data_IF_580737813950
#
_entry.id   IF_580737813950
#
_cell.length_a   1.000
_cell.length_b   1.000
_cell.length_c   1.000
_cell.angle_alpha   90.00
_cell.angle_beta   90.00
_cell.angle_gamma   90.00
#
_symmetry.space_group_name_H-M   'P 1'
#
loop_
_entity.id
_entity.type
_entity.pdbx_description
1 polymer ?
#
# COMPACT_ATOMS: atom_id res chain seq x y z
N UNK A 1 -16.58 16.64 15.00
CA UNK A 1 -15.88 16.76 13.30
C UNK A 1 -16.89 15.77 13.16
N UNK A 2 -16.95 16.16 11.43
CA UNK A 2 -17.33 14.90 10.93
C UNK A 2 -16.64 14.06 10.02
N UNK A 3 -16.68 12.44 10.32
CA UNK A 3 -15.37 11.83 10.46
C UNK A 3 -15.99 11.22 8.31
N UNK A 4 -15.19 11.36 6.93
CA UNK A 4 -15.69 11.27 6.00
C UNK A 4 -14.95 9.73 5.79
N UNK A 5 -15.37 8.88 4.72
CA UNK A 5 -15.11 7.52 4.82
C UNK A 5 -15.52 7.19 2.72
N UNK A 6 -14.13 7.01 2.45
CA UNK A 6 -14.39 6.71 0.93
C UNK A 6 -13.75 5.61 0.61
N UNK A 7 -14.83 4.84 -0.22
CA UNK A 7 -14.41 3.34 -0.49
C UNK A 7 -15.02 2.86 -2.21
N UNK A 8 -14.63 2.17 -2.69
CA UNK A 8 -14.93 1.46 -4.07
C UNK A 8 -15.91 1.40 -4.18
N UNK A 9 -17.00 1.68 -5.06
CA UNK A 9 -18.58 1.35 -5.96
C UNK A 9 -18.63 -0.27 -5.27
N UNK A 10 -17.88 -1.20 -6.05
CA UNK A 10 -18.14 -2.44 -5.60
C UNK A 10 -16.39 -2.77 -5.27
N UNK A 11 -16.70 -4.08 -4.56
CA UNK A 11 -15.09 -5.13 -4.23
C UNK A 11 -15.38 -6.32 -4.64
N UNK A 12 -15.03 -7.12 -4.94
CA UNK A 12 -15.34 -8.74 -5.29
C UNK A 12 -14.09 -9.38 -4.35
N UNK A 13 -14.63 -10.34 -3.67
CA UNK A 13 -13.50 -11.28 -2.97
C UNK A 13 -13.65 -12.41 -3.06
N UNK A 14 -12.11 -13.27 -2.95
CA UNK A 14 -12.34 -14.78 -2.70
C UNK A 14 -11.42 -15.08 -4.25
N UNK A 15 -11.06 -15.94 -4.14
CA UNK A 15 -10.67 -17.32 -5.49
C UNK A 15 -11.80 -17.06 -7.19
N UNK A 16 -11.48 -16.53 -7.64
CA UNK A 16 -11.91 -16.64 -9.19
C UNK A 16 -12.44 -15.10 -9.21
N UNK A 17 -12.20 -13.88 -7.96
CA UNK A 17 -13.19 -12.86 -8.06
C UNK A 17 -12.90 -12.18 -9.56
N UNK A 18 -12.17 -12.47 -10.12
CA UNK A 18 -11.80 -11.99 -11.57
C UNK A 18 -12.61 -12.11 -12.82
N UNK A 19 -13.29 -13.28 -12.13
CA UNK A 19 -14.73 -13.61 -13.13
C UNK A 19 -15.72 -12.67 -13.73
N UNK A 20 -16.17 -11.96 -12.26
CA UNK A 20 -16.82 -11.29 -12.68
C UNK A 20 -16.65 -9.42 -13.37
N UNK A 21 -15.03 -9.29 -13.49
CA UNK A 21 -15.08 -8.35 -14.48
C UNK A 21 -15.27 -7.95 -15.64
N UNK A 22 -15.85 -9.18 -16.73
CA UNK A 22 -15.76 -8.75 -17.40
C UNK A 22 -17.60 -8.61 -18.18
N UNK A 23 -18.45 -9.16 -16.80
CA UNK A 23 -19.73 -8.61 -16.47
C UNK A 23 -19.71 -7.62 -16.31
N UNK A 24 -18.79 -6.78 -14.45
CA UNK A 24 -18.62 -5.60 -14.66
C UNK A 24 -18.56 -4.10 -15.49
N UNK A 25 -17.78 -5.08 -16.38
CA UNK A 25 -17.95 -3.45 -17.47
C UNK A 25 -18.25 -3.43 -18.38
N UNK A 26 -19.48 -4.82 -18.90
CA UNK A 26 -20.37 -4.80 -19.44
C UNK A 26 -21.53 -3.98 -19.10
N UNK A 27 -21.64 -4.40 -17.93
CA UNK A 27 -23.00 -3.42 -16.99
C UNK A 27 -22.94 -2.25 -16.73
N UNK A 28 -21.56 -1.39 -17.13
CA UNK A 28 -21.37 -0.39 -16.56
C UNK A 28 -21.01 0.70 -18.48
N UNK A 29 -21.37 -0.39 -19.82
CA UNK A 29 -21.36 -0.23 -20.55
C UNK A 29 -19.92 0.56 -21.17
N UNK A 30 -18.95 -0.14 -20.54
CA UNK A 30 -17.44 -0.07 -21.08
C UNK A 30 -16.89 -0.75 -22.36
N UNK A 31 -16.15 -0.50 -23.36
CA UNK A 31 -16.13 -0.95 -24.29
C UNK A 31 -14.61 -1.44 -24.89
N UNK A 32 -13.52 -0.46 -24.05
CA UNK A 32 -12.07 -1.34 -24.81
C UNK A 32 -11.18 0.10 -23.51
N UNK A 33 -10.69 -1.14 -22.55
CA UNK A 33 -9.51 -1.03 -21.79
C UNK A 33 -8.34 -0.96 -22.22
N UNK A 34 -7.53 0.06 -21.60
CA UNK A 34 -6.11 -0.11 -21.20
C UNK A 34 -5.82 -0.60 -20.26
N UNK A 35 -4.85 -1.81 -19.94
CA UNK A 35 -4.75 -2.40 -18.92
C UNK A 35 -2.78 -2.01 -19.04
N UNK A 36 -2.77 -1.67 -17.51
CA UNK A 36 -1.59 -0.83 -16.86
C UNK A 36 -0.87 -2.12 -16.08
N UNK A 37 0.19 -2.56 -16.62
CA UNK A 37 0.93 -3.30 -15.62
C UNK A 37 2.12 -3.81 -16.16
N UNK A 38 3.12 -4.03 -15.06
CA UNK A 38 4.43 -4.43 -15.25
C UNK A 38 5.21 -5.54 -16.79
N UNK A 39 5.99 -5.58 -17.07
CA UNK A 39 7.24 -6.36 -17.94
C UNK A 39 6.91 -7.76 -17.30
N UNK A 40 7.45 -7.94 -16.29
CA UNK A 40 7.11 -9.52 -15.87
C UNK A 40 5.62 -10.11 -15.85
N UNK A 41 4.45 -9.66 -14.90
CA UNK A 41 3.30 -10.07 -15.32
C UNK A 41 2.73 -10.14 -16.71
N UNK A 42 3.28 -9.18 -17.71
CA UNK A 42 2.90 -9.53 -18.73
C UNK A 42 3.55 -10.81 -19.47
N UNK A 43 4.45 -10.83 -18.68
CA UNK A 43 5.36 -12.21 -19.88
C UNK A 43 5.12 -13.72 -18.51
N UNK A 44 4.53 -13.55 -17.35
CA UNK A 44 4.40 -14.65 -16.83
C UNK A 44 3.40 -15.77 -16.70
N UNK A 45 2.28 -14.82 -17.42
CA UNK A 45 0.67 -15.15 -17.13
C UNK A 45 -0.13 -14.78 -16.60
N UNK A 46 0.31 -13.92 -15.64
CA UNK A 46 -1.19 -13.35 -14.68
C UNK A 46 -1.57 -12.17 -15.20
N UNK A 47 -0.84 -11.71 -16.09
CA UNK A 47 -2.17 -10.38 -17.12
C UNK A 47 -2.73 -11.47 -17.76
N UNK A 48 -2.32 -12.73 -18.22
CA UNK A 48 -3.43 -13.40 -19.35
C UNK A 48 -4.49 -14.23 -18.71
N UNK A 49 -4.26 -13.99 -17.42
CA UNK A 49 -5.42 -14.50 -16.56
C UNK A 49 -6.76 -13.12 -16.76
N UNK A 50 -6.26 -12.34 -16.82
CA UNK A 50 -6.91 -10.98 -17.06
C UNK A 50 -7.36 -10.94 -19.05
N UNK A 51 -6.65 -11.18 -19.55
CA UNK A 51 -6.71 -10.56 -21.50
C UNK A 51 -7.80 -11.96 -21.92
N UNK A 52 -7.45 -13.20 -21.59
CA UNK A 52 -8.25 -13.97 -21.83
C UNK A 52 -9.56 -14.18 -21.42
N UNK A 53 -9.64 -13.48 -20.19
CA UNK A 53 -11.33 -12.85 -20.21
C UNK A 53 -12.08 -12.50 -20.80
N UNK A 54 -11.21 -11.14 -21.11
CA UNK A 54 -12.07 -9.87 -22.13
C UNK A 54 -11.95 -10.19 -23.69
N UNK A 55 -10.74 -11.31 -24.47
CA UNK A 55 -10.75 -11.78 -25.21
C UNK A 55 -12.32 -12.92 -25.75
N UNK A 56 -12.54 -13.94 -24.42
CA UNK A 56 -13.53 -14.60 -24.11
C UNK A 56 -14.53 -13.86 -24.33
N UNK A 57 -14.81 -12.54 -23.50
CA UNK A 57 -16.35 -11.92 -23.68
C UNK A 57 -16.34 -10.59 -25.05
N UNK A 58 -14.98 -10.44 -26.10
CA UNK A 58 -15.08 -10.18 -27.04
C UNK A 58 -15.23 -8.61 -26.77
N UNK A 59 -14.18 -8.28 -25.57
CA UNK A 59 -14.41 -6.54 -25.09
C UNK A 59 -12.49 -6.30 -25.47
N UNK A 60 -12.66 -5.71 -26.14
CA UNK A 60 -11.56 -4.52 -26.95
C UNK A 60 -10.27 -4.41 -25.57
N UNK A 61 -8.91 -4.69 -25.96
CA UNK A 61 -7.77 -4.00 -25.07
C UNK A 61 -6.74 -3.41 -25.76
N UNK A 62 -5.61 -2.99 -25.07
CA UNK A 62 -4.46 -2.59 -25.28
C UNK A 62 -3.57 -2.38 -23.82
N UNK A 63 -2.38 -2.82 -23.74
CA UNK A 63 -1.32 -3.18 -22.64
C UNK A 63 -0.58 -1.95 -22.80
N UNK A 64 -0.35 -1.44 -21.73
CA UNK A 64 1.05 -0.46 -21.43
C UNK A 64 1.77 -1.30 -20.14
N UNK A 65 2.99 -2.18 -20.81
CA UNK A 65 3.70 -2.88 -19.92
C UNK A 65 5.32 -2.39 -19.10
N UNK A 66 4.92 -1.16 -19.23
CA UNK A 66 6.15 -0.55 -18.75
C UNK A 66 6.70 0.28 -17.53
N UNK A 67 5.60 -0.65 -16.50
CA UNK A 67 5.67 -0.17 -15.34
C UNK A 67 6.70 -0.63 -14.84
N UNK A 68 7.70 0.34 -14.36
CA UNK A 68 9.17 0.23 -13.25
C UNK A 68 8.71 0.49 -11.96
N UNK A 69 9.32 -0.67 -10.90
CA UNK A 69 9.27 -0.11 -9.45
C UNK A 69 9.34 0.95 -9.21
N UNK A 70 9.10 1.64 -7.97
CA UNK A 70 8.76 3.07 -8.21
C UNK A 70 8.89 4.00 -9.37
N UNK A 71 6.83 3.88 -9.19
CA UNK A 71 7.14 4.97 -10.99
C UNK A 71 7.62 6.14 -11.14
N UNK A 72 7.80 6.35 -12.12
CA UNK A 72 8.60 7.70 -12.37
C UNK A 72 7.27 8.54 -12.91
N UNK A 73 7.60 10.44 -12.69
CA UNK A 73 7.03 10.84 -13.59
C UNK A 73 6.84 10.34 -15.24
N UNK A 74 8.00 10.18 -15.77
CA UNK A 74 8.42 9.75 -16.99
C UNK A 74 7.30 8.77 -17.45
N UNK A 75 7.18 7.68 -16.52
CA UNK A 75 6.33 6.52 -16.81
C UNK A 75 5.11 6.84 -16.84
N UNK A 76 4.42 7.87 -16.01
CA UNK A 76 3.08 7.85 -16.28
C UNK A 76 2.73 8.81 -16.81
N UNK A 77 3.45 9.44 -17.55
CA UNK A 77 3.65 10.41 -18.87
C UNK A 77 3.60 9.41 -20.46
N UNK A 78 4.38 8.29 -20.47
CA UNK A 78 4.24 7.22 -21.25
C UNK A 78 3.06 6.54 -21.55
N UNK A 79 2.49 6.26 -20.20
CA UNK A 79 1.02 5.81 -19.94
C UNK A 79 -0.10 6.66 -20.40
N UNK A 80 0.11 7.63 -19.61
CA UNK A 80 -1.31 8.68 -20.64
C UNK A 80 -1.04 8.91 -22.16
N UNK A 81 -0.38 9.03 -22.62
CA UNK A 81 0.16 8.64 -24.22
C UNK A 81 -0.55 7.41 -25.01
N UNK A 82 0.45 6.48 -24.32
CA UNK A 82 -0.82 5.15 -24.64
C UNK A 82 -2.33 5.19 -24.39
N UNK A 83 -2.46 5.41 -23.16
CA UNK A 83 -4.15 5.85 -23.09
C UNK A 83 -4.59 6.63 -24.07
N UNK A 84 -4.21 7.66 -24.59
CA UNK A 84 -5.05 8.83 -25.41
C UNK A 84 -4.68 7.54 -26.61
N UNK A 85 -3.24 6.98 -26.95
CA UNK A 85 -3.75 6.02 -28.49
C UNK A 85 -4.25 5.31 -28.84
N UNK A 86 -4.72 4.10 -27.37
CA UNK A 86 -5.73 3.43 -27.44
C UNK A 86 -6.92 3.11 -27.85
N UNK A 87 -7.57 4.59 -27.38
CA UNK A 87 -9.12 4.79 -27.87
C UNK A 87 -9.74 4.47 -26.45
N UNK A 88 -9.57 4.16 -25.61
CA UNK A 88 -9.68 3.20 -24.23
C UNK A 88 -10.61 4.45 -23.57
N UNK A 89 -11.93 3.75 -22.69
CA UNK A 89 -12.68 4.37 -22.04
C UNK A 89 -12.78 4.02 -20.58
N UNK A 90 -11.72 2.56 -20.22
CA UNK A 90 -11.26 2.64 -19.10
C UNK A 90 -10.13 2.11 -19.05
N UNK A 91 -9.55 2.26 -17.64
CA UNK A 91 -8.59 1.43 -17.24
C UNK A 91 -8.85 0.01 -16.20
N UNK A 92 -7.66 -0.40 -16.74
CA UNK A 92 -7.49 -1.71 -15.70
C UNK A 92 -5.85 -2.04 -15.19
N UNK A 93 -5.80 -1.85 -13.81
CA UNK A 93 -4.46 -1.90 -13.13
C UNK A 93 -4.49 -2.99 -12.65
N UNK A 94 -3.21 -3.98 -13.08
CA UNK A 94 -3.01 -5.51 -13.00
C UNK A 94 -1.74 -5.29 -12.73
N UNK A 95 -1.55 -5.10 -11.45
CA UNK A 95 -0.25 -5.21 -10.14
C UNK A 95 -0.38 -5.26 -8.42
N UNK A 96 0.89 -5.24 -7.91
CA UNK A 96 1.04 -4.51 -6.92
C UNK A 96 1.07 -2.74 -6.63
N UNK A 97 1.61 -2.04 -5.59
CA UNK A 97 1.29 -0.44 -5.73
C UNK A 97 1.73 -0.07 -6.94
N UNK A 98 3.36 -0.48 -7.88
CA UNK A 98 3.65 0.35 -8.74
C UNK A 98 2.50 0.61 -9.74
N UNK A 99 2.42 -0.57 -10.89
CA UNK A 99 1.10 -0.11 -11.55
C UNK A 99 0.11 0.54 -11.30
N UNK A 100 -0.71 0.08 -9.95
CA UNK A 100 -1.61 0.70 -8.99
C UNK A 100 -2.00 2.37 -9.43
N UNK A 101 -0.82 2.27 -8.56
CA UNK A 101 -0.33 4.08 -8.45
C UNK A 101 -0.18 4.94 -9.72
N UNK A 102 0.52 4.07 -10.50
CA UNK A 102 0.87 4.75 -12.29
C UNK A 102 -0.96 4.53 -13.19
N UNK A 103 -1.63 3.81 -12.57
CA UNK A 103 -2.85 3.98 -13.26
C UNK A 103 -3.63 4.97 -12.94
N UNK A 104 -3.63 5.10 -11.51
CA UNK A 104 -4.52 6.66 -10.90
C UNK A 104 -3.88 8.03 -11.61
N UNK A 105 -2.70 7.80 -11.42
CA UNK A 105 -1.99 9.17 -11.90
C UNK A 105 -2.38 8.86 -13.04
N UNK A 106 -2.30 7.94 -14.40
CA UNK A 106 -2.83 8.26 -15.53
C UNK A 106 -4.42 8.64 -15.86
N UNK A 107 -5.57 8.34 -14.98
CA UNK A 107 -6.44 8.55 -15.33
C UNK A 107 -7.04 9.80 -14.80
N UNK A 108 -6.47 10.57 -13.49
CA UNK A 108 -6.39 11.79 -13.02
C UNK A 108 -5.70 12.77 -13.65
N UNK A 109 -4.77 12.78 -14.34
CA UNK A 109 -4.30 13.66 -15.36
C UNK A 109 -4.92 13.62 -16.84
N UNK A 110 -5.43 12.83 -17.44
CA UNK A 110 -6.25 12.61 -18.68
C UNK A 110 -8.03 13.16 -18.39
N UNK A 111 -8.54 13.26 -17.36
CA UNK A 111 -9.72 13.76 -17.15
C UNK A 111 -9.02 15.55 -16.13
N UNK A 112 -8.04 15.40 -15.94
CA UNK A 112 -7.73 17.13 -15.08
C UNK A 112 -6.54 17.52 -16.08
N UNK A 113 -6.46 17.92 -17.35
CA UNK A 113 -5.54 18.12 -17.65
C UNK A 113 -4.72 19.27 -18.02
N UNK A 114 -5.17 19.99 -17.10
CA UNK A 114 -4.82 21.25 -16.30
C UNK A 114 -3.50 20.89 -15.11
N UNK A 115 -3.42 19.81 -14.68
CA UNK A 115 -2.45 18.91 -13.70
C UNK A 115 -1.50 17.92 -14.89
N UNK A 116 -1.60 18.03 -15.85
CA UNK A 116 -0.29 16.99 -16.25
C UNK A 116 0.81 16.89 -15.88
N UNK A 117 1.40 17.64 -15.45
CA UNK A 117 2.66 17.68 -14.67
C UNK A 117 2.12 17.33 -13.15
N UNK A 118 2.36 15.89 -12.96
CA UNK A 118 1.54 15.04 -11.85
C UNK A 118 2.47 15.70 -10.21
N UNK A 119 3.46 16.27 -10.48
CA UNK A 119 4.08 17.45 -8.99
C UNK A 119 3.20 18.25 -9.23
N UNK A 120 1.75 18.67 -9.54
CA UNK A 120 1.29 19.87 -8.91
C UNK A 120 0.50 18.82 -8.34
N UNK A 121 -0.02 18.05 -8.24
CA UNK A 121 -0.99 16.85 -7.30
C UNK A 121 -0.15 16.62 -6.01
N UNK A 122 1.09 16.63 -5.77
CA UNK A 122 1.43 16.41 -4.76
C UNK A 122 0.74 16.98 -3.03
N UNK A 123 0.69 16.03 -2.13
CA UNK A 123 -0.62 16.31 -1.11
C UNK A 123 -2.06 16.45 -1.53
N UNK A 124 -2.91 17.20 -0.55
CA UNK A 124 -3.94 17.37 -1.17
C UNK A 124 -4.28 17.94 -2.47
N UNK A 125 -4.57 17.04 -3.89
CA UNK A 125 -4.80 16.97 -4.68
C UNK A 125 -6.11 17.81 -4.80
N UNK A 126 -6.23 18.99 -5.71
CA UNK A 126 -7.02 20.06 -6.24
C UNK A 126 -7.77 19.71 -7.60
N UNK A 127 -8.53 18.27 -8.08
CA UNK A 127 -8.68 18.08 -9.07
C UNK A 127 -10.44 18.09 -8.65
N UNK A 128 -10.91 18.38 -9.77
CA UNK A 128 -12.39 18.64 -10.27
C UNK A 128 -12.99 17.60 -10.48
N UNK A 129 -12.38 16.39 -11.93
CA UNK A 129 -13.14 15.45 -12.12
C UNK A 129 -12.95 14.28 -11.93
N UNK A 130 -13.24 13.29 -11.74
CA UNK A 130 -12.86 11.88 -11.20
C UNK A 130 -12.06 11.48 -12.45
N UNK A 131 -11.02 10.37 -11.90
CA UNK A 131 -10.26 9.50 -12.69
C UNK A 131 -11.18 8.99 -13.97
N UNK A 132 -10.79 9.11 -15.06
CA UNK A 132 -11.24 7.36 -16.03
C UNK A 132 -11.44 6.54 -15.20
N UNK A 133 -12.24 5.37 -15.62
CA UNK A 133 -12.72 5.03 -14.42
C UNK A 133 -11.63 3.55 -14.44
N UNK A 134 -11.45 2.97 -13.20
CA UNK A 134 -10.15 2.30 -13.04
C UNK A 134 -10.81 0.75 -12.16
N UNK A 135 -10.45 -0.11 -13.16
CA UNK A 135 -10.99 -1.86 -12.17
C UNK A 135 -9.50 -2.04 -12.13
N UNK A 136 -9.36 -2.15 -10.69
CA UNK A 136 -8.10 -3.16 -9.81
C UNK A 136 -7.80 -4.25 -9.41
N UNK A 137 -6.57 -4.88 -10.21
CA UNK A 137 -6.22 -6.16 -10.06
C UNK A 137 -5.69 -6.20 -9.21
N UNK A 138 -5.18 -6.41 -8.04
CA UNK A 138 -4.22 -6.56 -7.18
C UNK A 138 -3.71 -7.82 -7.04
N UNK A 139 -2.06 -7.54 -7.34
CA UNK A 139 -1.09 -9.29 -7.77
C UNK A 139 -0.58 -9.18 -6.00
N UNK A 140 0.11 -8.03 -5.27
CA UNK A 140 -0.09 -8.67 -3.79
C UNK A 140 -0.18 -8.30 -2.80
N UNK A 141 -0.39 -8.86 -1.81
CA UNK A 141 -1.12 -8.27 -0.44
C UNK A 141 -0.47 -7.48 0.40
N UNK A 142 -0.51 -6.34 0.25
CA UNK A 142 0.53 -5.46 1.42
C UNK A 142 -0.30 -4.07 1.05
N UNK A 143 -0.05 -3.52 -0.13
CA UNK A 143 -0.20 -1.99 -0.38
C UNK A 143 -1.69 -1.28 0.15
N UNK A 144 -2.75 -2.18 -0.84
CA UNK A 144 -3.99 -2.02 -0.54
C UNK A 144 -4.26 -0.91 -1.37
N UNK A 145 -3.54 -0.78 -2.75
CA UNK A 145 -3.94 0.65 -3.46
C UNK A 145 -5.19 0.66 -4.13
N UNK A 146 -5.45 -0.95 -4.40
CA UNK A 146 -7.15 -0.99 -4.90
C UNK A 146 -8.06 -0.11 -4.29
N UNK A 147 -8.19 0.39 -2.72
CA UNK A 147 -8.93 0.60 -2.24
C UNK A 147 -8.77 1.96 -1.52
N UNK A 148 -7.23 2.56 -2.04
CA UNK A 148 -6.83 4.37 -1.18
C UNK A 148 -7.39 4.95 -2.21
N UNK A 149 -7.30 6.36 -1.31
CA UNK A 149 -7.55 7.84 -2.87
C UNK A 149 -5.82 7.97 -2.61
N UNK A 150 -4.80 7.79 -2.65
CA UNK A 150 -3.27 8.05 -2.27
C UNK A 150 -3.31 7.54 -3.36
N UNK A 151 -1.93 7.80 -4.07
CA UNK A 151 -0.82 7.05 -5.27
C UNK A 151 0.44 8.20 -5.14
N UNK A 152 2.16 7.07 -4.97
CA UNK A 152 3.17 8.01 -4.82
C UNK A 152 3.79 7.55 -6.08
N UNK A 153 4.52 8.47 -6.59
CA UNK A 153 5.48 8.80 -7.81
C UNK A 153 6.47 9.36 -7.45
N UNK A 154 7.68 8.69 -8.03
CA UNK A 154 9.15 8.80 -7.85
C UNK A 154 9.17 10.81 -9.24
N UNK A 155 9.80 11.40 -8.28
CA UNK A 155 10.62 12.44 -9.34
C UNK A 155 12.18 12.51 -9.11
N UNK A 156 12.64 12.10 -10.22
CA UNK A 156 13.74 11.64 -10.78
C UNK A 156 14.60 12.96 -10.52
N UNK A 157 14.51 14.14 -10.87
CA UNK A 157 14.93 15.09 -10.86
C UNK A 157 15.63 15.57 -9.57
N UNK A 158 14.37 15.54 -8.28
CA UNK A 158 14.42 15.80 -7.24
C UNK A 158 14.96 14.95 -6.30
N UNK A 159 15.28 13.45 -6.88
CA UNK A 159 15.65 12.11 -6.22
C UNK A 159 14.44 11.71 -5.29
N UNK A 160 13.41 12.34 -5.30
CA UNK A 160 12.18 11.92 -4.04
C UNK A 160 10.83 11.24 -4.42
N UNK A 161 10.21 10.69 -3.03
CA UNK A 161 9.11 9.74 -3.47
C UNK A 161 8.08 11.47 -3.12
N UNK A 162 7.09 11.48 -3.54
CA UNK A 162 5.46 12.50 -3.12
C UNK A 162 4.29 11.61 -3.58
N UNK A 163 3.13 11.86 -2.36
CA UNK A 163 2.29 11.29 -2.23
C UNK A 163 1.09 12.57 -2.78
N UNK A 164 0.34 11.91 -3.65
CA UNK A 164 -0.82 12.32 -3.92
C UNK A 164 -2.07 11.99 -3.34
N UNK A 165 -3.21 12.34 -2.41
CA UNK A 165 -4.04 11.97 -2.23
C UNK A 165 -5.06 13.09 -2.55
N UNK A 166 -6.04 12.09 -3.55
CA UNK A 166 -7.31 12.62 -4.19
C UNK A 166 -8.23 11.67 -4.22
N UNK A 167 -9.47 12.22 -3.35
CA UNK A 167 -10.82 11.17 -3.58
C UNK A 167 -11.35 10.83 -4.76
N UNK A 168 -10.65 11.48 -5.93
CA UNK A 168 -11.27 11.04 -7.29
C UNK A 168 -10.20 10.30 -7.99
N UNK A 169 -9.38 9.86 -7.46
CA UNK A 169 -8.26 8.46 -7.62
C UNK A 169 -8.90 7.44 -7.45
N UNK A 170 -9.58 6.81 -6.74
CA UNK A 170 -10.28 5.63 -5.96
C UNK A 170 -10.76 4.73 -7.22
N UNK A 171 -9.78 3.55 -7.18
CA UNK A 171 -10.57 2.51 -8.10
C UNK A 171 -11.99 2.38 -8.27
N UNK A 172 -12.78 2.25 -9.29
CA UNK A 172 -14.04 1.96 -9.25
C UNK A 172 -14.69 0.86 -8.76
N UNK A 173 -13.67 0.03 -9.42
CA UNK A 173 -13.89 -1.85 -8.84
C UNK A 173 -12.85 -2.51 -8.68
N UNK A 174 -12.54 -3.13 -7.32
CA UNK A 174 -11.50 -3.87 -7.39
C UNK A 174 -11.90 -5.43 -7.29
N UNK A 175 -10.84 -6.21 -7.73
CA UNK A 175 -11.39 -7.96 -7.60
C UNK A 175 -9.59 -8.09 -7.10
N UNK A 176 -10.12 -8.47 -5.35
CA UNK A 176 -9.23 -9.26 -4.46
C UNK A 176 -9.38 -10.69 -4.58
N UNK A 177 -8.58 -11.27 -5.53
CA UNK A 177 -8.56 -12.59 -5.94
C UNK A 177 -7.20 -13.20 -5.21
N UNK A 178 -7.07 -14.37 -4.92
CA UNK A 178 -5.79 -14.72 -4.02
C UNK A 178 -5.11 -15.69 -5.45
N UNK A 179 -5.93 -15.70 -6.31
CA UNK A 179 -5.23 -16.63 -7.49
C UNK A 179 -4.57 -15.43 -8.83
N UNK A 180 -4.54 -14.22 -8.05
CA UNK A 180 -3.38 -13.69 -8.65
C UNK A 180 -2.34 -13.16 -8.24
N UNK A 181 -2.01 -13.27 -7.14
CA UNK A 181 -1.71 -13.34 -5.91
C UNK A 181 -0.82 -14.44 -5.58
N UNK A 182 -1.02 -15.49 -5.89
CA UNK A 182 0.13 -16.95 -5.92
C UNK A 182 1.28 -17.13 -6.30
N UNK A 183 1.69 -16.09 -7.35
CA UNK A 183 2.72 -15.85 -8.14
C UNK A 183 3.92 -15.23 -7.21
N UNK A 184 3.56 -14.27 -6.05
CA UNK A 184 4.04 -13.84 -5.38
C UNK A 184 5.39 -14.72 -5.10
N UNK A 185 6.70 -14.47 -5.38
CA UNK A 185 8.14 -14.96 -4.25
C UNK A 185 7.84 -14.86 -2.89
N UNK A 186 8.08 -15.99 -2.24
CA UNK A 186 7.87 -16.02 -0.68
C UNK A 186 8.73 -14.60 0.21
N UNK A 187 10.00 -13.81 -0.19
CA UNK A 187 10.26 -13.24 0.42
C UNK A 187 9.50 -12.26 0.04
N UNK A 188 8.84 -11.58 -0.98
CA UNK A 188 8.04 -10.80 -1.57
C UNK A 188 6.43 -10.77 -0.49
N UNK A 189 5.90 -11.90 -0.09
CA UNK A 189 4.77 -11.96 0.51
C UNK A 189 5.20 -11.72 1.72
N UNK A 190 6.55 -12.09 2.35
CA UNK A 190 7.08 -11.39 3.78
C UNK A 190 6.97 -10.03 3.86
N UNK A 191 7.66 -8.97 3.07
CA UNK A 191 7.81 -8.29 2.72
C UNK A 191 6.22 -7.09 2.66
N UNK A 192 5.09 -7.44 1.53
CA UNK A 192 4.36 -6.83 1.61
C UNK A 192 3.44 -7.38 2.65
N UNK A 193 3.48 -8.20 2.86
CA UNK A 193 2.26 -8.50 4.16
C UNK A 193 2.94 -7.39 5.19
N UNK A 194 4.10 -7.64 6.13
CA UNK A 194 4.44 -6.83 7.01
C UNK A 194 4.03 -5.27 6.80
N UNK A 195 3.91 -5.02 5.88
CA UNK A 195 4.00 -3.42 4.96
C UNK A 195 2.56 -3.61 5.29
N UNK A 196 1.59 -4.50 4.74
CA UNK A 196 0.45 -4.50 5.61
C UNK A 196 -0.50 -4.38 6.61
N UNK A 197 0.66 -5.25 7.33
CA UNK A 197 0.36 -5.22 9.68
C UNK A 197 0.90 -4.07 9.56
N UNK A 198 1.60 -2.97 8.97
CA UNK A 198 2.36 -1.75 9.26
C UNK A 198 0.99 -0.91 8.99
N UNK A 199 0.59 -0.77 7.55
CA UNK A 199 -0.79 0.20 7.48
C UNK A 199 -1.88 -0.27 8.77
N UNK A 200 -1.87 -1.27 8.95
CA UNK A 200 -2.61 -1.77 10.18
C UNK A 200 -2.10 -0.66 11.23
N UNK A 201 -1.31 -1.17 11.63
CA UNK A 201 -0.57 -0.59 13.15
C UNK A 201 -0.98 0.82 12.87
N UNK A 202 -0.43 1.44 12.13
CA UNK A 202 -0.42 2.97 11.92
C UNK A 202 -1.21 3.63 11.78
N UNK A 203 -3.17 3.14 11.36
CA UNK A 203 -3.44 3.41 10.93
C UNK A 203 -4.76 3.51 12.13
N UNK A 204 -4.15 2.66 12.68
CA UNK A 204 -5.23 1.95 14.62
C UNK A 204 -4.61 3.66 15.23
N UNK A 205 -3.31 3.70 14.83
CA UNK A 205 -2.29 4.70 15.78
C UNK A 205 -2.60 6.32 15.17
N UNK A 206 -2.95 6.43 14.51
CA UNK A 206 -2.58 8.04 14.00
C UNK A 206 -3.35 8.72 14.52
N UNK A 207 -3.27 9.96 14.27
CA UNK A 207 -4.28 10.91 15.05
C UNK A 207 -5.45 11.44 13.89
N UNK A 208 -5.75 10.52 13.19
CA UNK A 208 -6.91 10.63 12.27
C UNK A 208 -7.55 9.82 12.64
N UNK A 209 -7.29 8.74 13.37
CA UNK A 209 -8.14 7.45 13.74
C UNK A 209 -9.53 8.09 14.42
N UNK A 210 -10.36 6.90 14.45
CA UNK A 210 -11.89 6.95 14.83
C UNK A 210 -12.43 5.46 14.82
N UNK A 211 -13.49 5.20 15.59
CA UNK A 211 -13.89 4.09 15.95
C UNK A 211 -14.33 3.47 14.69
N UNK A 212 -15.01 3.99 13.65
CA UNK A 212 -14.65 2.87 12.54
C UNK A 212 -13.61 2.29 12.05
N UNK A 213 -12.71 3.05 11.84
CA UNK A 213 -11.42 2.91 11.10
C UNK A 213 -10.65 1.80 12.33
N UNK A 214 -10.66 2.05 13.32
CA UNK A 214 -10.04 1.39 14.51
C UNK A 214 -10.62 0.08 14.29
N UNK A 215 -11.82 0.03 14.44
CA UNK A 215 -12.59 -1.91 13.88
C UNK A 215 -11.76 -2.16 12.78
N UNK A 216 -11.80 -1.50 12.01
CA UNK A 216 -11.07 -1.91 10.50
C UNK A 216 -9.71 -2.54 11.21
N UNK A 217 -8.96 -1.66 11.26
CA UNK A 217 -7.06 -1.89 11.77
C UNK A 217 -6.91 -3.15 12.77
N UNK A 218 -7.90 -2.90 13.68
CA UNK A 218 -7.86 -4.04 14.56
C UNK A 218 -8.33 -5.12 13.81
N UNK A 219 -9.56 -5.87 12.77
CA UNK A 219 -9.90 -6.99 12.33
C UNK A 219 -8.16 -6.86 10.94
N UNK A 220 -8.08 -5.90 10.96
CA UNK A 220 -6.98 -6.22 9.27
C UNK A 220 -5.62 -7.16 10.73
N UNK A 221 -5.15 -6.13 11.72
CA UNK A 221 -3.78 -6.91 12.52
C UNK A 221 -4.35 -8.12 12.75
N UNK A 222 -5.51 -8.94 13.62
CA UNK A 222 -5.68 -10.31 13.46
C UNK A 222 -5.59 -11.04 12.73
N UNK A 223 -6.36 -10.64 11.12
CA UNK A 223 -6.42 -11.81 10.13
C UNK A 223 -4.75 -11.51 9.44
N UNK A 224 -3.89 -10.53 9.26
CA UNK A 224 -2.53 -10.54 8.90
C UNK A 224 -1.66 -11.32 9.79
N UNK A 225 -1.53 -10.89 10.98
CA UNK A 225 -0.95 -11.81 12.04
C UNK A 225 -1.26 -13.17 12.27
N UNK A 226 -2.09 -13.57 12.07
CA UNK A 226 -2.50 -15.25 12.01
C UNK A 226 -2.01 -15.72 10.84
N UNK A 227 -2.10 -14.90 9.32
CA UNK A 227 -2.32 -15.55 8.32
C UNK A 227 -0.64 -15.31 7.63
N UNK A 228 0.07 -14.54 7.94
CA UNK A 228 1.12 -14.26 7.48
C UNK A 228 2.33 -15.45 7.23
N UNK A 229 2.46 -16.20 8.41
CA UNK A 229 3.19 -17.26 8.00
C UNK A 229 3.27 -18.23 7.18
N UNK A 230 1.97 -18.51 6.98
CA UNK A 230 0.97 -19.27 6.26
C UNK A 230 1.27 -19.35 4.66
N UNK A 231 0.67 -18.13 4.65
CA UNK A 231 1.04 -17.45 3.04
C UNK A 231 2.29 -17.77 2.65
N UNK A 232 3.17 -16.95 3.53
CA UNK A 232 4.67 -17.27 3.33
C UNK A 232 5.06 -18.48 2.81
N UNK A 233 4.59 -19.48 3.41
CA UNK A 233 4.90 -21.01 4.02
C UNK A 233 4.04 -21.34 2.16
N UNK A 234 3.35 -20.94 1.76
CA UNK A 234 2.82 -21.60 0.57
C UNK A 234 1.41 -21.50 0.82
N UNK A 235 0.73 -21.68 1.95
CA UNK A 235 -0.75 -21.72 2.59
C UNK A 235 -1.91 -21.26 0.89
N UNK A 236 -2.64 -21.54 0.65
CA UNK A 236 -3.84 -20.75 -0.45
C UNK A 236 -4.50 -20.51 0.70
N UNK A 237 -5.29 -21.23 1.56
CA UNK A 237 -6.43 -20.46 2.75
C UNK A 237 -5.71 -19.50 3.44
N UNK A 238 -4.18 -18.84 3.92
CA UNK A 238 -3.57 -17.99 4.50
C UNK A 238 -3.45 -17.24 3.33
N UNK A 239 -2.94 -17.77 1.92
CA UNK A 239 -2.88 -16.65 0.73
C UNK A 239 -4.28 -15.96 0.78
N UNK A 240 -5.44 -16.33 0.77
CA UNK A 240 -6.78 -15.77 0.39
C UNK A 240 -6.82 -14.63 2.17
N UNK A 241 -6.41 -15.42 2.93
CA UNK A 241 -7.11 -14.36 4.34
C UNK A 241 -5.86 -12.77 4.18
N UNK A 242 -4.37 -13.39 3.74
CA UNK A 242 -3.95 -12.11 3.44
C UNK A 242 -4.31 -11.20 2.19
N UNK A 243 -4.61 -11.62 1.57
CA UNK A 243 -5.30 -10.70 0.36
C UNK A 243 -7.18 -10.01 0.63
N UNK A 244 -7.82 -10.59 1.74
CA UNK A 244 -8.72 -10.06 2.38
C UNK A 244 -8.09 -8.86 3.97
N UNK A 245 -7.10 -9.14 4.45
CA UNK A 245 -6.87 -8.48 5.47
C UNK A 245 -6.00 -7.30 5.36
N UNK A 246 -5.24 -7.37 3.88
CA UNK A 246 -4.75 -5.51 3.52
C UNK A 246 -5.61 -5.12 2.68
N UNK A 247 -6.84 -5.70 1.98
CA UNK A 247 -7.88 -4.63 1.71
C UNK A 247 -8.14 -4.23 3.08
N UNK A 248 -8.85 -4.59 3.99
CA UNK A 248 -9.69 -4.09 5.47
C UNK A 248 -8.39 -3.18 5.70
N UNK A 249 -7.04 -3.20 5.83
CA UNK A 249 -6.08 -2.35 6.17
C UNK A 249 -6.37 -0.72 5.56
N UNK A 250 -6.72 -1.48 4.34
CA UNK A 250 -6.76 0.07 3.00
C UNK A 250 -7.98 0.57 3.36
N UNK A 251 -9.41 -0.14 3.85
CA UNK A 251 -10.29 0.99 3.79
C UNK A 251 -9.97 1.91 5.23
N UNK A 252 -9.27 1.01 6.30
CA UNK A 252 -9.15 2.10 6.87
C UNK A 252 -7.74 3.38 6.98
N UNK A 253 -6.63 3.23 6.63
CA UNK A 253 -5.62 4.09 6.44
C UNK A 253 -5.92 5.00 5.36
N UNK A 254 -6.50 4.32 4.45
CA UNK A 254 -6.79 4.91 2.90
C UNK A 254 -7.53 6.77 3.58
N UNK A 255 -8.53 6.72 4.29
CA UNK A 255 -8.84 7.57 5.06
C UNK A 255 -8.77 8.67 6.43
N UNK A 256 -7.75 7.65 6.61
CA UNK A 256 -7.52 8.55 8.33
C UNK A 256 -5.88 8.94 8.22
N UNK A 257 -5.10 8.49 7.48
CA UNK A 257 -3.69 8.49 7.14
C UNK A 257 -2.63 7.39 7.96
N UNK A 258 -1.47 7.89 8.03
CA UNK A 258 -0.31 6.78 8.63
C UNK A 258 0.30 7.68 9.41
N UNK A 259 1.65 6.92 9.60
CA UNK A 259 2.76 7.92 10.76
C UNK A 259 4.09 7.96 10.34
N UNK A 260 4.88 7.79 11.35
CA UNK A 260 6.38 7.62 11.24
C UNK A 260 6.89 6.42 10.86
N UNK A 261 6.49 5.60 10.82
CA UNK A 261 7.05 4.71 10.09
C UNK A 261 7.51 4.46 8.70
N UNK A 262 5.99 4.73 7.92
CA UNK A 262 6.12 5.74 6.75
C UNK A 262 6.86 6.49 6.30
N UNK A 263 6.84 7.40 6.73
CA UNK A 263 7.38 8.95 6.96
C UNK A 263 8.89 8.12 7.13
N UNK A 264 9.70 7.83 7.86
CA UNK A 264 10.93 7.14 7.60
C UNK A 264 11.54 5.81 6.06
N UNK A 265 10.31 5.04 5.88
CA UNK A 265 10.80 4.18 4.65
C UNK A 265 10.67 4.79 3.50
N UNK A 266 9.68 6.09 3.46
CA UNK A 266 10.19 6.51 1.63
C UNK A 266 11.34 7.05 1.74
N UNK A 267 11.94 7.67 2.27
CA UNK A 267 13.55 8.23 2.12
C UNK A 267 14.58 7.44 1.86
N UNK A 268 13.93 6.07 2.57
CA UNK A 268 14.66 4.48 2.26
C UNK A 268 14.37 3.92 0.42
N UNK A 269 13.61 3.82 0.12
CA UNK A 269 13.30 3.69 -1.24
C UNK A 269 13.60 4.50 -1.79
N UNK A 270 13.83 6.09 -1.63
CA UNK A 270 14.50 6.90 -2.80
C UNK A 270 15.83 7.04 -2.74
N UNK A 271 16.57 6.72 -1.74
CA UNK A 271 18.20 6.91 -1.30
C UNK A 271 18.80 5.67 -1.78
N UNK A 272 18.13 4.76 -1.65
CA UNK A 272 18.64 3.10 -1.63
C UNK A 272 17.93 2.27 -2.73
N UNK A 273 16.62 2.38 -2.98
CA UNK A 273 15.98 1.51 -3.92
C UNK A 273 15.68 0.68 -2.70
N UNK A 274 15.54 0.88 -1.47
CA UNK A 274 15.27 -0.49 -0.99
C UNK A 274 13.68 -0.70 -0.70
N UNK A 275 13.15 -1.90 -1.06
CA UNK A 275 11.73 -2.35 -1.15
C UNK A 275 10.89 -1.72 0.13
N UNK A 276 9.99 -0.99 -0.09
CA UNK A 276 9.46 -0.20 0.65
C UNK A 276 8.76 -1.25 1.89
N UNK A 277 8.25 -2.30 1.47
CA UNK A 277 7.63 -2.95 2.43
C UNK A 277 8.87 -3.93 3.46
N UNK A 278 10.07 -3.71 3.05
CA UNK A 278 11.20 -3.97 4.23
C UNK A 278 11.82 -3.27 4.98
N UNK A 279 11.74 -1.84 4.36
CA UNK A 279 11.97 -0.83 5.08
C UNK A 279 10.89 -0.54 6.33
N UNK A 280 9.70 -0.31 5.58
CA UNK A 280 8.67 -0.60 7.09
C UNK A 280 8.79 -1.61 7.85
N UNK A 281 9.00 -2.75 7.54
CA UNK A 281 9.24 -4.35 8.69
C UNK A 281 10.40 -3.80 9.74
N UNK A 282 11.70 -3.25 8.89
CA UNK A 282 12.52 -2.77 9.68
C UNK A 282 12.52 -1.84 10.80
N UNK A 283 11.69 -0.74 10.75
CA UNK A 283 11.47 0.38 11.03
C UNK A 283 10.45 0.11 12.14
N UNK A 284 9.26 -0.55 12.33
CA UNK A 284 8.23 -0.56 12.89
C UNK A 284 7.88 -0.43 14.05
N UNK A 285 9.28 -1.75 14.38
CA UNK A 285 9.02 -2.31 16.13
C UNK A 285 9.60 -1.09 16.97
N UNK A 286 10.91 0.04 16.23
CA UNK A 286 11.18 1.06 17.09
C UNK A 286 10.43 2.10 17.04
N UNK A 287 9.80 2.35 15.96
CA UNK A 287 8.35 3.41 16.14
C UNK A 287 7.27 2.77 17.20
N UNK A 288 7.24 1.51 17.30
CA UNK A 288 6.34 1.46 18.14
C UNK A 288 6.75 1.44 19.49
N UNK A 289 7.89 1.11 19.64
CA UNK A 289 8.70 1.77 21.32
C UNK A 289 8.23 3.04 21.30
N UNK A 290 8.83 3.90 19.96
CA UNK A 290 8.74 5.16 20.29
C UNK A 290 7.37 5.72 20.75
N UNK A 291 6.70 5.68 19.96
CA UNK A 291 4.79 6.27 20.25
C UNK A 291 4.03 5.10 21.62
N UNK A 292 4.64 4.40 22.23
CA UNK A 292 3.95 2.98 23.17
C UNK A 292 2.96 4.02 24.69
N UNK A 293 4.21 5.51 24.63
CA UNK A 293 3.56 6.02 26.28
C UNK A 293 2.54 6.93 25.39
N UNK A 294 1.97 7.18 23.91
CA UNK A 294 1.39 8.30 23.75
C UNK A 294 0.47 7.62 23.40
N UNK A 295 -0.02 6.72 23.63
CA UNK A 295 -0.86 6.04 22.50
C UNK A 295 -2.19 5.21 23.64
N UNK A 296 -1.82 5.55 24.72
CA UNK A 296 -3.09 4.37 25.92
C UNK A 296 -3.01 3.10 26.08
N UNK A 297 -4.35 2.72 25.57
CA UNK A 297 -4.62 1.39 25.81
C UNK A 297 -3.97 0.76 24.53
N UNK A 298 -4.30 1.44 23.32
CA UNK A 298 -4.01 0.95 21.94
C UNK A 298 -3.20 -0.33 21.59
N UNK A 299 -2.27 -0.02 22.52
CA UNK A 299 -0.77 -1.02 22.37
C UNK A 299 -1.29 -3.19 23.02
N UNK A 300 -2.29 -2.58 23.69
CA UNK A 300 -2.75 -4.26 24.56
C UNK A 300 -4.08 -4.66 23.38
N UNK A 301 -4.55 -3.33 23.02
CA UNK A 301 -5.54 -4.17 21.63
C UNK A 301 -4.75 -4.55 20.36
N UNK A 302 -3.41 -4.01 20.14
CA UNK A 302 -2.52 -4.73 18.76
C UNK A 302 -2.52 -5.56 19.32
N UNK A 303 -1.39 -6.23 21.01
CA UNK A 303 -1.04 -7.14 20.80
C UNK A 303 -1.91 -8.36 21.23
N UNK A 304 -3.16 -8.05 21.62
CA UNK A 304 -4.59 -9.14 21.83
C UNK A 304 -5.00 -9.66 19.90
N UNK A 305 -5.11 -8.45 18.91
CA UNK A 305 -5.05 -8.56 17.89
C UNK A 305 -4.18 -9.46 17.33
N UNK A 306 -2.96 -9.24 17.46
CA UNK A 306 -1.97 -10.43 17.20
C UNK A 306 -1.71 -11.82 17.83
N UNK A 307 -2.62 -12.34 18.34
CA UNK A 307 -2.83 -13.33 19.62
C UNK A 307 -2.29 -13.87 20.57
N UNK A 308 -1.66 -12.53 21.39
CA UNK A 308 -1.08 -12.35 22.58
C UNK A 308 -2.06 -12.17 24.23
N UNK A 309 -2.28 -13.35 24.99
CA UNK A 309 -2.77 -13.23 26.33
C UNK A 309 -2.35 -11.72 26.79
N UNK A 310 -2.97 -11.05 27.02
CA UNK A 310 -2.78 -9.38 27.69
C UNK A 310 -3.76 -9.27 28.80
N UNK A 311 -4.65 -10.26 29.33
CA UNK A 311 -5.94 -10.44 30.25
C UNK A 311 -4.83 -9.86 31.96
N UNK A 312 -3.65 -10.53 32.16
CA UNK A 312 -3.20 -10.56 33.49
C UNK A 312 -2.02 -9.25 33.34
N UNK A 313 -1.53 -8.87 31.89
CA UNK A 313 -0.27 -7.76 31.65
C UNK A 313 -0.70 -5.85 32.23
N UNK A 314 -0.05 -5.77 33.09
CA UNK A 314 0.11 -4.32 33.27
C UNK A 314 0.16 -3.96 31.76
N UNK A 315 0.07 -2.46 31.66
CA UNK A 315 -0.10 -1.39 30.51
C UNK A 315 1.40 -1.78 29.83
N UNK A 316 2.61 -1.63 30.80
CA UNK A 316 3.98 -1.66 30.35
C UNK A 316 3.99 -2.84 29.79
N UNK A 317 3.98 -4.01 30.18
CA UNK A 317 4.34 -5.30 29.87
C UNK A 317 3.06 -5.51 28.58
N UNK A 318 1.41 -5.26 28.45
CA UNK A 318 1.52 -5.07 27.31
C UNK A 318 1.95 -4.47 26.01
N UNK A 319 2.47 -3.61 26.40
CA UNK A 319 2.89 -2.58 25.07
C UNK A 319 4.15 -3.26 24.59
N UNK A 320 5.37 -3.78 25.77
CA UNK A 320 6.05 -4.59 25.10
C UNK A 320 5.84 -6.06 24.20
N UNK A 321 4.74 -6.47 24.94
CA UNK A 321 4.43 -8.18 24.16
C UNK A 321 3.43 -7.57 22.74
N UNK A 322 3.35 -5.98 22.43
CA UNK A 322 2.55 -5.63 21.27
C UNK A 322 4.04 -5.86 20.33
N UNK A 323 4.82 -5.03 20.43
CA UNK A 323 6.33 -4.92 19.66
C UNK A 323 7.33 -6.14 19.87
N UNK A 324 7.26 -7.12 20.90
CA UNK A 324 7.64 -8.39 20.68
C UNK A 324 6.75 -9.40 19.46
N UNK A 325 5.55 -9.16 19.88
CA UNK A 325 5.17 -9.95 18.47
C UNK A 325 5.03 -9.75 16.98
N UNK A 326 5.29 -8.14 16.89
CA UNK A 326 5.64 -7.40 15.38
C UNK A 326 7.15 -7.58 15.40
N UNK A 327 8.60 -8.15 16.46
CA UNK A 327 9.23 -8.16 16.22
C UNK A 327 9.50 -10.14 16.08
N UNK A 328 9.04 -10.71 16.71
CA UNK A 328 8.83 -12.01 16.56
C UNK A 328 8.00 -12.74 15.03
N UNK A 329 7.42 -11.88 14.74
CA UNK A 329 6.41 -12.21 13.16
C UNK A 329 7.72 -12.33 12.26
N UNK A 330 8.33 -10.77 12.25
CA UNK A 330 9.24 -10.05 11.67
C UNK A 330 10.87 -11.26 11.36
N UNK A 331 11.12 -11.94 12.06
CA UNK A 331 11.82 -13.11 12.45
C UNK A 331 11.60 -14.26 11.88
N UNK A 332 9.89 -14.86 11.99
CA UNK A 332 9.64 -15.93 11.39
C UNK A 332 9.39 -15.83 9.80
N UNK A 333 9.07 -14.59 9.41
CA UNK A 333 8.97 -14.28 7.63
C UNK A 333 10.69 -13.92 6.82
N UNK A 334 11.12 -13.76 7.98
CA UNK A 334 12.57 -13.65 7.34
C UNK A 334 13.18 -12.20 7.02
N UNK A 335 12.32 -11.19 7.82
CA UNK A 335 12.63 -9.68 7.29
C UNK A 335 14.53 -9.54 8.04
N UNK A 336 15.17 -8.85 7.30
CA UNK A 336 16.23 -8.60 7.89
C UNK A 336 15.76 -7.72 8.99
N UNK A 337 17.36 -7.86 10.03
CA UNK A 337 17.20 -7.23 11.39
C UNK A 337 17.35 -5.43 11.33
N UNK A 338 18.26 -5.22 10.66
CA UNK A 338 18.81 -4.04 10.71
C UNK A 338 18.63 -2.87 9.15
N UNK A 339 18.81 -1.76 9.36
CA UNK A 339 19.15 -1.21 7.71
C UNK A 339 20.16 -1.38 7.16
N UNK A 340 21.53 -1.59 8.04
CA UNK A 340 22.51 -1.97 7.69
C UNK A 340 22.58 -3.27 6.11
N UNK A 341 21.72 -4.37 6.43
CA UNK A 341 22.02 -5.59 6.01
C UNK A 341 21.18 -5.10 4.48
N UNK A 342 20.23 -4.28 4.10
CA UNK A 342 19.74 -3.92 3.44
C UNK A 342 20.71 -2.80 2.58
N UNK A 343 22.07 -2.14 2.97
CA UNK A 343 23.11 -1.33 2.06
C UNK A 343 22.86 0.51 3.28
N UNK A 344 21.90 0.31 4.08
CA UNK A 344 21.72 1.64 4.46
C UNK A 344 23.40 2.31 4.79
N UNK A 345 23.74 3.29 4.84
CA UNK A 345 24.97 3.74 5.25
C UNK A 345 24.83 4.68 6.23
N UNK A 346 25.83 4.58 7.94
CA UNK A 346 25.37 5.18 8.88
C UNK A 346 25.35 7.31 8.45
N UNK A 347 26.39 7.22 7.92
CA UNK A 347 26.74 8.57 7.73
C UNK A 347 25.41 9.13 6.82
N UNK A 348 24.23 8.89 5.72
CA UNK A 348 23.60 9.03 5.49
C UNK A 348 22.17 9.38 6.20
N UNK A 349 22.45 8.73 7.75
CA UNK A 349 21.09 8.85 8.80
C UNK A 349 20.84 10.51 8.95
N UNK A 350 21.38 11.55 8.62
CA UNK A 350 21.12 12.77 9.24
C UNK A 350 20.43 13.46 7.82
N UNK A 351 20.37 12.88 6.93
CA UNK A 351 19.86 13.59 5.61
C UNK A 351 18.68 12.32 5.29
N UNK A 352 18.19 11.43 5.25
CA UNK A 352 17.34 10.45 5.74
C UNK A 352 16.07 11.03 6.96
N UNK A 353 16.67 11.37 8.05
CA UNK A 353 15.69 12.16 8.66
C UNK A 353 15.20 13.56 8.75
N UNK A 354 15.84 14.29 7.73
CA UNK A 354 15.34 15.53 6.97
C UNK A 354 14.76 15.50 6.61
N UNK A 355 14.35 14.57 5.52
CA UNK A 355 13.48 13.62 4.34
C UNK A 355 12.12 13.35 5.15
N UNK A 356 12.57 12.25 6.04
CA UNK A 356 11.83 11.57 6.96
C UNK A 356 10.68 12.85 7.87
N UNK A 357 11.51 13.83 8.04
CA UNK A 357 10.75 14.80 8.69
C UNK A 357 9.59 15.65 8.03
N UNK A 358 10.25 15.88 6.73
CA UNK A 358 9.19 16.51 6.14
C UNK A 358 8.07 15.68 5.46
N UNK A 359 8.15 14.49 5.65
CA UNK A 359 7.36 13.62 5.05
C UNK A 359 5.56 13.84 5.36
N UNK A 360 5.01 13.43 4.46
CA UNK A 360 3.67 13.87 4.60
C UNK A 360 3.28 13.27 5.85
N UNK A 361 3.41 12.20 5.91
CA UNK A 361 2.49 10.66 6.51
C UNK A 361 3.48 11.15 8.23
N UNK A 362 4.40 11.60 8.12
CA UNK A 362 4.86 11.94 9.65
C UNK A 362 3.95 12.88 10.79
N UNK A 363 3.26 13.88 9.96
CA UNK A 363 2.46 13.99 10.61
C UNK A 363 1.43 14.05 11.37
N UNK A 364 0.99 12.25 10.52
CA UNK A 364 0.07 11.64 10.86
C UNK A 364 0.36 10.52 12.31
N UNK A 365 1.95 11.04 13.11
CA UNK A 365 1.91 10.02 14.62
C UNK A 365 1.51 10.58 15.22
N UNK A 366 1.03 9.87 16.30
CA UNK A 366 0.13 9.72 17.32
C UNK A 366 1.24 10.69 18.53
N UNK A 367 2.70 10.52 17.99
CA UNK A 367 3.38 10.89 19.24
C UNK A 367 4.30 11.76 18.26
N UNK A 368 4.45 13.11 18.65
CA UNK A 368 5.67 14.40 17.80
C UNK A 368 7.03 13.43 18.09
N UNK A 369 7.64 13.77 16.73
CA UNK A 369 8.87 13.48 16.48
C UNK A 369 9.73 14.91 16.17
N UNK A 370 10.61 15.17 16.88
CA UNK A 370 11.98 16.17 16.66
C UNK A 370 12.84 15.15 15.67
N UNK A 371 13.48 16.39 14.47
CA UNK A 371 14.99 15.53 13.97
C UNK A 371 15.53 14.67 14.76
N UNK A 372 15.65 14.94 15.98
CA UNK A 372 16.63 14.47 17.01
C UNK A 372 16.04 13.09 17.69
N UNK A 373 14.61 12.94 17.43
CA UNK A 373 14.25 11.48 17.79
C UNK A 373 14.30 10.63 16.54
N UNK A 374 13.88 11.42 15.18
CA UNK A 374 14.35 10.60 13.95
C UNK A 374 15.25 9.73 13.97
N UNK A 375 16.60 10.48 13.66
CA UNK A 375 17.98 10.30 13.88
C UNK A 375 18.47 9.20 14.53
N UNK A 376 17.91 8.72 16.11
CA UNK A 376 17.83 8.44 17.13
C UNK A 376 17.03 7.14 16.59
N UNK A 377 16.07 7.23 16.15
CA UNK A 377 15.24 6.18 15.55
C UNK A 377 15.78 5.08 14.07
N UNK A 378 16.66 6.28 13.79
CA UNK A 378 17.23 5.40 12.21
C UNK A 378 18.80 4.69 12.98
N UNK A 379 19.39 5.34 13.76
CA UNK A 379 20.49 4.58 14.48
C UNK A 379 20.10 3.25 15.29
N UNK A 380 18.86 3.62 16.07
CA UNK A 380 18.11 2.14 16.88
C UNK A 380 18.33 0.95 15.61
N UNK A 381 17.49 1.59 14.35
CA UNK A 381 17.26 0.33 13.47
C UNK A 381 18.13 -0.13 12.61
N UNK A 382 19.35 1.05 12.30
CA UNK A 382 21.18 0.33 11.98
C UNK A 382 21.90 -0.42 12.78
#
# INVERSE_FOLDING_TARGET
MANRMILNETAWFGRGAINALTDEAARRGYRKALIVTDSTLARCGVAAKVTDKLDAAGLAWDMFSDVIPNPTIAVVQQGRQAFQRSGADYLIAIGGGSPQDTCKAIGIIQRNPEFADVRSLEGLSPTRQPSVPIFAVPTTAGTAAEVTINYVITDEEQRRKFVCVDPHDIPQVAFIDADMMDAMPPALKAATGVDALTHAIEGYLTRGAWALTDALHLKAIEIIAGALRGSVAGDAGAGEAMALGQYVAGMGFSNVGLGLVHGMAHPLGAFYNTPHGVANAILLPHVMRFNAEATGEKYRDIARAMGVRVEALSLTAAREAAVEAVCQLNRDVGIPGHLREVGVRKEDIPALAQAALADVCTGGNPREASLADIVGLYQAAW
#
